data_IF_727701467798
#
_entry.id   IF_727701467798
#
_cell.length_a   1.000
_cell.length_b   1.000
_cell.length_c   1.000
_cell.angle_alpha   90.00
_cell.angle_beta   90.00
_cell.angle_gamma   90.00
#
_symmetry.space_group_name_H-M   'P 1'
#
loop_
_entity.id
_entity.type
_entity.pdbx_description
1 polymer ?
#
# COMPACT_ATOMS: atom_id res chain seq x y z
N UNK A 1 -22.94 -14.09 17.08
CA UNK A 1 -22.64 -13.10 17.63
C UNK A 1 -21.98 -12.09 16.78
N UNK A 2 -22.21 -11.57 16.05
CA UNK A 2 -20.95 -10.55 15.32
C UNK A 2 -20.80 -8.78 15.99
N UNK A 3 -19.57 -8.57 16.04
CA UNK A 3 -19.73 -7.21 16.84
C UNK A 3 -19.81 -5.89 16.05
N UNK A 4 -20.62 -5.64 16.25
CA UNK A 4 -21.86 -4.13 15.98
C UNK A 4 -20.09 -3.25 15.59
N UNK A 5 -19.72 -3.24 14.80
CA UNK A 5 -18.95 -1.90 13.81
C UNK A 5 -19.88 -0.65 14.03
N UNK A 6 -20.56 -0.43 14.74
CA UNK A 6 -21.82 0.91 14.91
C UNK A 6 -21.38 1.38 16.52
N UNK A 7 -20.46 1.40 16.98
CA UNK A 7 -20.79 1.66 18.24
C UNK A 7 -19.40 2.56 18.80
N UNK A 8 -18.92 3.05 17.73
CA UNK A 8 -17.66 4.40 17.72
C UNK A 8 -18.41 5.55 17.15
N UNK A 9 -19.66 5.70 17.15
CA UNK A 9 -20.25 7.12 15.97
C UNK A 9 -20.52 7.92 17.24
N UNK A 10 -19.81 8.43 17.84
CA UNK A 10 -20.49 10.11 18.64
C UNK A 10 -20.89 10.65 18.04
N UNK A 11 -21.89 11.54 18.38
CA UNK A 11 -22.63 12.71 17.54
C UNK A 11 -21.94 13.44 16.51
N UNK A 12 -21.36 13.56 15.75
CA UNK A 12 -20.89 14.41 14.96
C UNK A 12 -21.51 15.42 14.55
N UNK A 13 -21.73 16.53 14.74
CA UNK A 13 -22.36 17.91 14.34
C UNK A 13 -21.26 18.18 12.65
N UNK A 14 -22.05 17.87 11.81
CA UNK A 14 -21.46 18.72 10.38
C UNK A 14 -21.86 19.70 10.05
N UNK A 15 -21.13 20.70 9.75
CA UNK A 15 -21.25 22.05 9.29
C UNK A 15 -21.34 22.24 7.77
N UNK A 16 -21.70 23.15 7.23
CA UNK A 16 -21.56 23.71 5.41
C UNK A 16 -20.87 25.07 5.76
N UNK A 17 -19.44 25.11 5.61
CA UNK A 17 -18.99 26.34 5.94
C UNK A 17 -18.42 26.64 4.15
N UNK A 18 -18.06 27.88 3.81
CA UNK A 18 -17.48 28.51 2.64
C UNK A 18 -15.81 28.17 3.09
N UNK A 19 -14.83 28.29 2.02
CA UNK A 19 -13.20 28.02 2.57
C UNK A 19 -13.66 29.21 3.43
N UNK A 20 -13.47 30.11 3.41
CA UNK A 20 -13.32 31.40 4.11
C UNK A 20 -13.74 31.37 5.71
N UNK A 21 -15.18 30.84 5.78
CA UNK A 21 -15.97 30.38 7.11
C UNK A 21 -15.39 29.29 7.71
N UNK A 22 -14.50 28.26 7.15
CA UNK A 22 -13.93 27.56 7.64
C UNK A 22 -12.49 27.41 8.20
N UNK A 23 -11.73 28.62 7.39
CA UNK A 23 -10.33 29.30 8.14
C UNK A 23 -10.96 29.97 8.97
N UNK A 24 -12.11 30.80 9.37
CA UNK A 24 -12.44 31.12 10.45
C UNK A 24 -12.51 30.87 11.65
N UNK A 25 -12.55 29.67 11.53
CA UNK A 25 -12.89 28.42 12.64
C UNK A 25 -11.36 28.61 12.88
N UNK A 26 -10.73 28.30 12.20
CA UNK A 26 -9.04 28.18 13.02
C UNK A 26 -8.65 29.24 13.37
N UNK A 27 -8.24 28.86 14.23
CA UNK A 27 -7.25 29.77 15.09
C UNK A 27 -6.28 30.53 14.72
N UNK A 28 -5.90 31.67 14.56
CA UNK A 28 -5.07 33.01 13.55
C UNK A 28 -3.74 32.68 14.45
N UNK A 29 -3.99 32.57 15.58
CA UNK A 29 -2.68 32.24 16.36
C UNK A 29 -1.94 30.72 16.33
N UNK A 30 -2.56 30.03 15.54
CA UNK A 30 -1.32 28.57 15.29
C UNK A 30 -0.99 29.51 13.60
N UNK A 31 0.30 29.91 13.48
CA UNK A 31 1.26 30.51 12.53
C UNK A 31 2.05 29.16 11.59
N UNK A 32 1.75 29.01 10.28
CA UNK A 32 2.84 28.32 9.48
C UNK A 32 1.80 27.43 8.73
N UNK A 33 2.40 26.35 7.85
CA UNK A 33 1.30 25.30 7.36
C UNK A 33 0.85 23.97 7.84
N UNK A 34 -0.25 24.14 7.87
CA UNK A 34 -1.26 22.98 8.65
C UNK A 34 -1.81 22.34 7.51
N UNK A 35 -2.51 20.81 7.52
CA UNK A 35 -3.07 19.88 7.13
C UNK A 35 -4.49 19.59 7.49
N UNK A 36 -5.60 20.25 7.10
CA UNK A 36 -6.48 19.66 7.72
C UNK A 36 -7.04 18.04 7.20
N UNK A 37 -7.09 16.89 8.44
CA UNK A 37 -6.70 15.54 7.99
C UNK A 37 -8.79 15.21 8.35
N UNK A 38 -9.16 15.76 8.53
CA UNK A 38 -10.75 15.42 8.95
C UNK A 38 -11.70 15.68 7.36
N UNK A 39 -12.68 14.82 7.24
CA UNK A 39 -13.33 15.10 6.39
C UNK A 39 -14.43 15.84 5.55
N UNK A 40 -13.44 16.99 5.02
CA UNK A 40 -13.46 18.66 4.42
C UNK A 40 -13.70 17.91 2.97
N UNK A 41 -15.30 17.27 2.83
CA UNK A 41 -15.55 16.95 1.50
C UNK A 41 -16.35 18.35 1.13
N UNK A 42 -15.48 18.25 -0.02
CA UNK A 42 -15.96 19.24 -0.81
C UNK A 42 -17.58 19.15 -1.82
N UNK A 43 -18.42 19.91 -1.54
CA UNK A 43 -19.14 19.31 -2.64
C UNK A 43 -19.25 19.55 -3.64
N UNK A 44 -18.87 18.62 -4.53
CA UNK A 44 -19.04 18.61 -5.71
C UNK A 44 -18.96 19.38 -6.73
N UNK A 45 -19.97 20.41 -6.79
CA UNK A 45 -20.67 21.50 -7.51
C UNK A 45 -21.20 23.04 -6.16
N UNK A 46 -20.59 22.50 -5.20
CA UNK A 46 -20.32 24.25 -4.50
C UNK A 46 -18.88 24.64 -4.24
N UNK A 47 -18.69 25.46 -3.59
CA UNK A 47 -17.21 26.03 -2.62
C UNK A 47 -17.43 25.82 -1.36
N UNK A 48 -18.45 25.25 -1.10
CA UNK A 48 -18.68 25.04 0.82
C UNK A 48 -17.97 23.34 0.69
N UNK A 49 -17.37 23.43 1.98
CA UNK A 49 -16.79 22.38 2.67
C UNK A 49 -18.10 21.96 3.88
N UNK A 50 -17.61 21.04 4.39
CA UNK A 50 -18.25 20.09 5.22
C UNK A 50 -17.15 20.17 6.10
N UNK A 51 -17.35 20.44 7.26
CA UNK A 51 -16.47 20.77 8.32
C UNK A 51 -17.23 19.70 9.89
N UNK A 52 -16.55 18.58 9.58
CA UNK A 52 -16.80 17.48 10.75
C UNK A 52 -16.12 17.46 12.37
N UNK A 53 -17.14 17.91 13.59
CA UNK A 53 -16.22 18.31 14.67
C UNK A 53 -16.24 16.45 15.60
N UNK A 54 -14.79 16.82 16.62
CA UNK A 54 -13.70 17.48 16.58
C UNK A 54 -13.19 17.67 14.85
N UNK A 55 -12.50 18.84 14.51
CA UNK A 55 -11.84 18.93 13.12
C UNK A 55 -10.71 18.47 13.74
N UNK A 56 -10.19 17.23 12.63
CA UNK A 56 -8.40 17.00 12.89
C UNK A 56 -7.71 17.62 12.02
N UNK A 57 -6.83 18.29 12.36
CA UNK A 57 -5.75 19.09 12.00
C UNK A 57 -4.13 18.70 12.37
N UNK A 58 -3.54 18.41 11.15
CA UNK A 58 -2.10 17.66 11.20
C UNK A 58 -1.32 19.65 11.23
N UNK A 59 -0.03 19.68 11.99
CA UNK A 59 1.21 20.72 11.80
C UNK A 59 2.30 19.96 12.32
N UNK A 60 3.24 20.94 11.69
CA UNK A 60 4.51 20.38 11.37
C UNK A 60 4.92 20.53 12.68
N UNK A 61 5.35 19.39 12.81
CA UNK A 61 6.58 18.72 14.32
C UNK A 61 7.24 19.75 14.79
N UNK A 62 7.56 20.42 14.06
CA UNK A 62 8.54 21.71 14.64
C UNK A 62 7.70 22.66 15.58
N UNK A 63 6.48 22.88 15.54
CA UNK A 63 5.85 23.74 15.85
C UNK A 63 5.26 23.35 17.47
N UNK A 64 5.75 21.75 17.71
CA UNK A 64 5.05 21.20 18.80
C UNK A 64 5.40 21.85 19.86
N UNK A 65 6.46 22.19 20.54
CA UNK A 65 6.76 23.17 21.54
C UNK A 65 6.03 24.52 21.55
N UNK A 66 5.17 25.01 20.83
CA UNK A 66 4.99 26.45 20.36
C UNK A 66 3.34 25.86 20.47
N UNK A 67 3.13 25.42 20.55
CA UNK A 67 1.42 25.24 20.59
C UNK A 67 0.68 24.46 22.13
N UNK A 68 0.00 24.92 22.76
CA UNK A 68 -0.65 24.33 23.65
C UNK A 68 -2.24 23.84 23.21
N UNK A 69 -2.39 22.57 23.11
CA UNK A 69 -3.64 21.89 22.62
C UNK A 69 -4.72 21.97 23.28
N UNK A 70 -4.79 22.48 24.80
CA UNK A 70 -5.19 23.07 25.55
C UNK A 70 -6.05 24.14 25.08
N UNK A 71 -5.77 25.10 24.81
CA UNK A 71 -6.03 26.34 24.21
C UNK A 71 -6.78 26.20 22.82
N UNK A 72 -7.23 24.81 22.26
CA UNK A 72 -7.82 24.53 21.32
C UNK A 72 -9.11 23.27 21.39
N UNK A 73 -9.77 23.48 22.26
CA UNK A 73 -10.22 22.37 22.13
C UNK A 73 -11.45 21.83 21.56
N UNK A 74 -11.83 22.85 20.41
CA UNK A 74 -12.65 22.27 19.17
C UNK A 74 -11.48 21.37 18.16
N UNK A 75 -10.44 21.16 18.58
CA UNK A 75 -9.54 20.28 17.63
C UNK A 75 -8.62 19.55 18.01
N UNK A 76 -8.97 18.19 17.45
CA UNK A 76 -7.99 17.02 17.43
C UNK A 76 -6.62 17.43 16.73
N UNK A 77 -5.49 18.10 17.57
CA UNK A 77 -4.18 18.54 16.97
C UNK A 77 -2.97 16.68 17.12
N UNK A 78 -2.64 17.10 15.94
CA UNK A 78 -1.68 16.06 15.94
C UNK A 78 -0.48 16.81 15.34
N UNK A 79 0.49 16.27 15.13
CA UNK A 79 1.63 16.82 14.51
C UNK A 79 2.35 15.84 13.09
N UNK A 80 2.58 16.47 12.67
CA UNK A 80 3.73 15.48 11.51
C UNK A 80 4.95 15.88 11.00
N UNK A 81 5.77 15.21 10.39
CA UNK A 81 6.93 15.15 9.68
C UNK A 81 6.77 15.24 8.29
N UNK A 82 7.43 15.75 7.60
CA UNK A 82 7.65 16.09 6.14
C UNK A 82 8.70 16.21 5.71
N UNK A 83 9.65 15.62 5.24
CA UNK A 83 11.23 15.30 4.52
C UNK A 83 11.31 15.16 3.40
N UNK A 84 12.15 16.14 3.01
CA UNK A 84 12.48 15.93 1.40
C UNK A 84 13.19 14.12 0.56
N UNK A 85 14.04 14.17 2.04
CA UNK A 85 14.88 12.42 1.42
C UNK A 85 13.90 11.27 1.64
N UNK A 86 12.13 11.09 2.49
CA UNK A 86 11.66 10.08 2.41
C UNK A 86 10.04 10.50 1.04
N UNK A 87 9.25 9.41 1.10
CA UNK A 87 8.32 9.67 0.14
C UNK A 87 6.57 9.31 1.00
N UNK A 88 7.00 9.39 2.42
CA UNK A 88 6.18 9.19 2.98
C UNK A 88 5.63 10.84 4.25
N UNK A 89 4.09 11.32 4.47
CA UNK A 89 4.29 11.71 5.91
C UNK A 89 4.05 11.14 7.19
N UNK A 90 4.98 11.25 7.90
CA UNK A 90 4.71 11.04 9.55
C UNK A 90 3.67 11.36 10.08
N UNK A 91 2.86 10.96 10.62
CA UNK A 91 1.71 11.55 11.46
C UNK A 91 2.18 11.29 13.01
N UNK A 92 1.88 11.87 14.47
CA UNK A 92 2.01 11.50 15.48
C UNK A 92 0.64 11.88 15.58
N UNK A 93 -0.12 10.90 15.76
CA UNK A 93 -1.76 10.36 16.74
C UNK A 93 -1.63 10.16 17.54
N UNK A 94 -2.70 9.31 17.85
CA UNK A 94 -2.88 7.87 18.94
C UNK A 94 -1.83 6.84 18.46
N UNK A 95 -1.71 6.56 17.27
CA UNK A 95 -0.63 5.48 17.02
C UNK A 95 0.08 6.44 15.78
N UNK A 96 1.37 6.05 15.58
CA UNK A 96 2.12 6.36 15.33
C UNK A 96 1.67 5.82 13.33
N UNK A 97 1.72 7.12 12.08
CA UNK A 97 0.75 6.48 11.26
C UNK A 97 1.78 7.40 9.80
N UNK A 98 1.99 6.40 9.12
CA UNK A 98 2.78 7.02 7.70
C UNK A 98 1.60 7.14 6.57
N UNK A 99 1.65 8.24 5.78
CA UNK A 99 0.76 7.69 4.58
C UNK A 99 2.02 8.10 3.16
N UNK A 100 1.90 7.46 1.74
CA UNK A 100 2.20 8.32 1.02
C UNK A 100 2.16 9.59 1.04
N UNK A 101 3.10 10.05 0.52
CA UNK A 101 3.07 11.87 0.17
C UNK A 101 1.66 11.75 -1.03
N UNK A 102 0.98 13.19 -0.83
CA UNK A 102 -0.02 12.98 -1.51
C UNK A 102 -0.51 14.40 -1.65
N UNK A 103 -0.98 15.14 -2.83
CA UNK A 103 -1.22 16.77 -3.17
C UNK A 103 -2.26 17.34 -2.29
N UNK A 104 -1.86 18.48 -2.03
CA UNK A 104 -2.94 19.83 -1.36
C UNK A 104 -2.99 20.67 -1.86
N UNK A 105 -4.44 21.44 -1.23
CA UNK A 105 -4.51 22.30 -2.07
C UNK A 105 -5.03 23.72 -0.93
N UNK A 106 -4.68 24.48 -1.42
CA UNK A 106 -4.34 25.87 -0.33
C UNK A 106 -5.55 26.48 -0.10
N UNK A 107 -6.12 26.46 1.07
CA UNK A 107 -7.39 27.59 1.35
C UNK A 107 -6.86 28.63 2.01
N UNK A 108 -5.90 29.10 2.52
CA UNK A 108 -5.53 30.15 3.16
C UNK A 108 -3.89 29.73 2.93
N UNK A 109 -3.33 31.05 3.07
CA UNK A 109 -1.60 31.18 3.28
C UNK A 109 -1.26 30.17 3.75
N UNK A 110 -1.82 29.48 5.14
CA UNK A 110 -1.32 28.48 6.35
C UNK A 110 -2.55 27.86 6.24
N UNK A 111 -2.80 26.82 5.30
CA UNK A 111 -4.32 26.05 6.17
C UNK A 111 -4.23 25.38 4.76
N UNK A 112 -3.75 23.93 4.71
CA UNK A 112 -3.95 22.92 3.36
C UNK A 112 -5.02 21.85 3.29
N UNK A 113 -5.71 21.30 2.54
CA UNK A 113 -6.34 19.83 2.67
C UNK A 113 -6.23 18.74 1.89
N UNK A 114 -6.53 17.95 1.61
CA UNK A 114 -6.08 16.71 0.61
C UNK A 114 -6.55 17.39 -0.77
N UNK A 115 -5.86 16.79 -1.47
CA UNK A 115 -6.64 17.51 -2.75
C UNK A 115 -7.40 16.30 -3.62
N UNK A 116 -7.11 15.50 -2.92
CA UNK A 116 -8.35 14.12 -3.65
C UNK A 116 -8.77 13.76 -1.90
N UNK A 117 -9.70 13.94 -1.19
CA UNK A 117 -9.72 13.41 -0.19
C UNK A 117 -10.45 11.74 -0.01
N UNK A 118 -10.74 11.41 -1.00
CA UNK A 118 -11.32 9.90 -0.98
C UNK A 118 -9.88 8.85 -1.08
N UNK A 119 -9.20 9.63 -1.69
CA UNK A 119 -7.64 8.98 -1.80
C UNK A 119 -6.66 9.20 -0.32
N UNK A 120 -7.01 10.47 0.13
CA UNK A 120 -6.52 10.19 1.62
C UNK A 120 -6.81 9.62 2.25
N UNK A 121 -8.40 8.92 2.33
CA UNK A 121 -9.19 8.25 3.59
C UNK A 121 -8.54 6.71 3.12
N UNK A 122 -8.00 6.58 1.78
CA UNK A 122 -8.05 5.25 1.72
C UNK A 122 -6.40 5.24 2.24
N UNK A 123 -5.46 6.25 2.19
CA UNK A 123 -4.02 6.35 2.41
C UNK A 123 -4.49 6.06 4.22
N UNK A 124 -5.23 7.11 4.86
CA UNK A 124 -5.21 7.24 6.24
C UNK A 124 -6.17 5.74 6.93
N UNK A 125 -7.27 5.09 6.39
CA UNK A 125 -7.35 3.65 6.69
C UNK A 125 -5.96 2.77 6.93
N UNK A 126 -5.55 2.94 5.93
CA UNK A 126 -3.73 1.70 6.04
C UNK A 126 -2.37 2.40 6.51
N UNK A 127 -2.62 3.41 7.09
CA UNK A 127 -1.49 3.80 7.85
C UNK A 127 -0.83 4.20 9.06
N UNK A 128 -1.08 3.15 9.76
CA UNK A 128 -0.98 2.33 10.91
C UNK A 128 0.48 2.06 10.47
N UNK A 129 1.65 2.88 11.43
CA UNK A 129 3.22 1.92 10.95
C UNK A 129 3.18 1.03 12.30
N UNK A 130 3.75 0.07 11.43
CA UNK A 130 4.38 -0.90 12.48
C UNK A 130 5.75 -1.29 11.76
N UNK A 131 6.46 -1.99 12.99
CA UNK A 131 7.81 -1.89 12.73
C UNK A 131 8.34 -3.59 12.07
N UNK A 132 9.66 -3.74 11.12
CA UNK A 132 10.10 -4.91 11.11
C UNK A 132 11.23 -5.45 12.04
N UNK A 133 11.25 -6.50 12.36
CA UNK A 133 12.15 -7.28 13.20
C UNK A 133 13.43 -7.03 13.57
N UNK A 134 14.43 -6.66 11.88
CA UNK A 134 15.45 -6.00 11.56
C UNK A 134 16.28 -7.62 12.20
N UNK A 135 16.03 -8.73 11.81
CA UNK A 135 16.87 -10.23 12.40
C UNK A 135 18.20 -10.14 11.73
N UNK A 136 19.05 -10.62 12.02
CA UNK A 136 20.17 -10.69 11.47
C UNK A 136 20.32 -11.90 11.08
N UNK A 137 20.70 -11.84 9.49
CA UNK A 137 20.80 -12.99 8.66
C UNK A 137 21.73 -14.45 8.78
N UNK A 138 22.29 -15.43 9.06
CA UNK A 138 23.30 -16.21 8.94
C UNK A 138 22.92 -16.68 7.72
N UNK A 139 23.78 -15.77 6.25
CA UNK A 139 23.59 -16.97 5.16
C UNK A 139 25.11 -16.81 4.52
N UNK A 140 25.20 -17.72 3.53
CA UNK A 140 25.87 -17.97 2.76
C UNK A 140 26.57 -17.30 1.78
N UNK A 141 25.32 -16.96 0.75
CA UNK A 141 25.41 -15.80 -0.20
C UNK A 141 24.69 -14.93 0.13
N UNK A 142 26.06 -13.14 0.12
CA UNK A 142 25.71 -12.44 0.70
C UNK A 142 25.13 -11.30 -0.56
N UNK A 143 25.59 -11.95 -2.14
CA UNK A 143 25.22 -11.25 -3.26
C UNK A 143 23.76 -10.49 -3.16
N UNK A 144 23.74 -9.63 -3.74
CA UNK A 144 22.63 -8.16 -3.78
C UNK A 144 22.42 -8.93 -5.62
N UNK A 145 21.20 -8.75 -5.51
CA UNK A 145 20.47 -9.29 -6.81
C UNK A 145 20.00 -8.31 -7.77
N UNK A 146 19.02 -7.92 -6.58
CA UNK A 146 18.15 -6.61 -7.02
C UNK A 146 19.24 -5.47 -6.45
N UNK A 147 19.15 -4.38 -6.77
CA UNK A 147 19.61 -3.08 -6.10
C UNK A 147 18.92 -2.12 -5.54
N UNK A 148 19.12 -2.34 -4.35
CA UNK A 148 18.03 -2.41 -3.43
C UNK A 148 17.54 -0.44 -3.28
N UNK A 149 18.00 0.36 -3.76
CA UNK A 149 17.70 2.28 -3.68
C UNK A 149 16.44 1.85 -5.09
N UNK A 150 17.20 1.48 -6.22
CA UNK A 150 16.83 1.44 -7.35
C UNK A 150 15.46 0.92 -7.65
N UNK A 151 15.24 -0.75 -6.86
CA UNK A 151 14.38 -1.71 -7.25
C UNK A 151 13.11 -0.91 -5.41
N UNK A 152 13.32 -0.19 -4.87
CA UNK A 152 12.33 -0.22 -3.90
C UNK A 152 11.81 1.13 -4.45
N UNK A 153 13.00 2.19 -5.54
CA UNK A 153 12.19 3.42 -6.08
C UNK A 153 11.03 2.86 -6.99
N UNK A 154 11.56 1.79 -7.91
CA UNK A 154 10.55 1.83 -8.53
C UNK A 154 9.41 0.85 -8.19
N UNK A 155 9.34 0.17 -6.80
CA UNK A 155 8.18 -0.46 -6.01
C UNK A 155 7.16 0.81 -5.68
N UNK A 156 8.19 2.10 -5.32
CA UNK A 156 7.31 2.83 -4.52
C UNK A 156 6.59 3.72 -5.88
N UNK A 157 7.62 4.20 -6.95
CA UNK A 157 6.57 4.61 -8.08
C UNK A 157 5.21 3.74 -8.40
N UNK A 158 5.34 2.40 -9.05
CA UNK A 158 4.47 1.57 -9.07
C UNK A 158 3.11 1.33 -8.16
N UNK A 159 3.34 1.90 -6.67
CA UNK A 159 2.86 2.22 -6.11
C UNK A 159 1.59 3.17 -6.39
N UNK A 160 2.87 4.52 -6.31
CA UNK A 160 1.89 5.54 -6.94
C UNK A 160 1.00 5.43 -8.48
N UNK A 161 1.45 4.80 -9.26
CA UNK A 161 0.91 4.02 -11.07
C UNK A 161 -0.28 3.52 -9.77
N UNK A 162 -0.54 2.75 -9.56
CA UNK A 162 -1.73 1.86 -8.77
C UNK A 162 -2.69 2.63 -8.34
N UNK A 163 -2.08 3.55 -7.27
CA UNK A 163 -3.01 4.25 -6.70
C UNK A 163 -4.07 5.31 -7.57
N UNK A 164 -3.26 5.86 -7.87
CA UNK A 164 -4.09 6.72 -9.47
C UNK A 164 -5.23 5.97 -9.94
N UNK A 165 -5.13 4.42 -10.22
CA UNK A 165 -6.16 3.80 -10.88
C UNK A 165 -7.26 3.29 -9.41
N UNK A 166 -7.06 3.84 -8.14
CA UNK A 166 -7.40 2.96 -6.97
C UNK A 166 -7.37 1.65 -6.42
N UNK A 167 -6.01 1.31 -7.39
CA UNK A 167 -5.38 -0.07 -6.46
C UNK A 167 -4.65 0.27 -5.59
N UNK A 168 -4.66 -0.12 -4.32
CA UNK A 168 -4.26 -0.53 -3.41
C UNK A 168 -3.22 -1.38 -3.15
N UNK A 169 -2.28 -1.21 -3.66
CA UNK A 169 -1.07 -2.72 -3.42
C UNK A 169 -0.40 -2.84 -2.03
N UNK A 170 -0.38 -3.72 -1.65
CA UNK A 170 0.31 -4.19 -0.33
C UNK A 170 1.32 -5.61 -0.28
N UNK A 171 2.28 -5.16 0.08
CA UNK A 171 3.63 -6.08 0.21
C UNK A 171 3.14 -7.57 0.50
N UNK A 172 3.54 -8.70 -0.41
CA UNK A 172 3.63 -9.94 -0.32
C UNK A 172 4.34 -11.23 -0.41
N UNK A 173 4.60 -12.14 -0.28
CA UNK A 173 6.03 -13.08 -0.58
C UNK A 173 6.95 -12.72 0.14
N UNK A 174 8.03 -12.98 -1.08
CA UNK A 174 9.68 -12.65 -0.99
C UNK A 174 9.87 -11.11 -0.16
N UNK A 175 8.79 -10.64 -0.97
CA UNK A 175 8.69 -8.68 -0.15
C UNK A 175 8.33 -8.44 0.95
N UNK A 176 7.50 -9.10 1.63
CA UNK A 176 6.87 -8.51 2.82
C UNK A 176 7.60 -9.82 3.82
N UNK A 177 8.21 -10.15 3.46
CA UNK A 177 9.19 -11.12 4.54
C UNK A 177 10.50 -10.62 4.50
N UNK A 178 11.31 -9.98 2.84
CA UNK A 178 12.56 -9.25 3.18
C UNK A 178 12.19 -7.95 4.28
N UNK A 179 10.88 -7.74 3.98
CA UNK A 179 11.01 -5.93 4.64
C UNK A 179 10.37 -6.77 6.18
N UNK A 180 9.52 -7.55 6.63
CA UNK A 180 9.29 -7.96 8.22
C UNK A 180 10.41 -8.60 8.43
N UNK A 181 11.33 -9.25 8.43
CA UNK A 181 12.25 -9.62 8.83
C UNK A 181 13.72 -9.26 8.83
N UNK A 182 13.86 -8.57 7.37
CA UNK A 182 15.30 -8.04 7.49
C UNK A 182 15.36 -6.43 7.10
N UNK A 183 14.56 -5.78 7.46
CA UNK A 183 13.68 -4.30 7.15
C UNK A 183 14.25 -3.80 5.60
N UNK A 184 14.38 -4.92 5.01
CA UNK A 184 15.33 -5.20 3.64
C UNK A 184 14.95 -5.33 2.53
N UNK A 185 15.28 -5.82 1.26
CA UNK A 185 15.06 -6.62 0.09
C UNK A 185 16.48 -7.71 0.68
N UNK A 186 15.40 -8.54 0.31
CA UNK A 186 16.44 -10.02 0.37
C UNK A 186 17.53 -10.37 -0.78
N UNK A 187 18.82 -10.06 0.11
CA UNK A 187 19.65 -10.29 -1.42
C UNK A 187 19.73 -10.97 -2.35
N UNK A 188 19.46 -12.64 -2.12
CA UNK A 188 19.12 -13.27 -3.50
C UNK A 188 17.69 -13.53 -4.23
N UNK A 189 16.50 -12.28 -3.85
CA UNK A 189 15.68 -12.42 -4.35
C UNK A 189 15.67 -12.08 -5.97
N UNK A 190 14.95 -12.49 -7.00
CA UNK A 190 14.69 -11.97 -8.26
C UNK A 190 13.83 -11.22 -8.63
N UNK A 191 12.58 -10.69 -7.96
CA UNK A 191 11.68 -9.72 -7.99
C UNK A 191 10.87 -9.35 -6.37
N UNK A 192 10.27 -8.62 -7.02
CA UNK A 192 9.56 -7.87 -5.94
C UNK A 192 7.94 -8.59 -6.05
N UNK A 193 7.08 -8.21 -5.07
CA UNK A 193 5.99 -8.38 -5.09
C UNK A 193 4.47 -8.03 -4.50
N UNK A 194 3.80 -7.41 -5.06
CA UNK A 194 2.52 -6.56 -4.56
C UNK A 194 1.67 -7.45 -5.08
N UNK A 195 0.32 -7.38 -4.08
CA UNK A 195 -1.12 -8.04 -4.09
C UNK A 195 -1.83 -6.54 -4.32
N UNK A 196 -3.05 -7.15 -4.81
CA UNK A 196 -4.54 -5.95 -4.98
C UNK A 196 -5.22 -6.74 -4.94
N UNK A 197 -6.63 -6.38 -3.92
CA UNK A 197 -7.48 -7.21 -4.12
C UNK A 197 -8.32 -7.31 -5.51
N UNK A 198 -8.98 -8.10 -5.50
CA UNK A 198 -9.64 -8.30 -7.54
C UNK A 198 -10.64 -7.03 -7.50
N UNK A 199 -10.98 -6.92 -6.46
CA UNK A 199 -12.65 -5.89 -6.34
C UNK A 199 -11.71 -4.15 -7.08
N UNK A 200 -10.84 -4.42 -7.08
CA UNK A 200 -9.94 -2.82 -7.43
C UNK A 200 -9.29 -2.79 -8.24
N UNK A 201 -9.51 -4.41 -9.10
CA UNK A 201 -8.55 -4.26 -10.19
C UNK A 201 -9.52 -3.17 -11.29
N UNK A 202 -8.70 -1.95 -11.83
CA UNK A 202 -8.89 -1.28 -12.85
C UNK A 202 -8.03 -1.87 -14.19
N UNK A 203 -8.99 -1.96 -15.24
CA UNK A 203 -8.79 -2.33 -16.50
C UNK A 203 -7.71 -1.52 -17.65
N UNK A 204 -8.17 -0.35 -17.35
CA UNK A 204 -7.28 0.41 -17.38
C UNK A 204 -5.78 0.76 -17.07
N UNK A 205 -5.60 0.46 -15.98
CA UNK A 205 -4.47 -0.07 -15.72
C UNK A 205 -3.62 -0.55 -16.25
N UNK A 206 -4.10 -1.88 -17.05
CA UNK A 206 -3.62 -2.75 -18.03
C UNK A 206 -3.02 -2.34 -19.24
N UNK A 207 -4.60 -1.48 -19.61
CA UNK A 207 -3.73 -0.80 -21.42
C UNK A 207 -2.89 -0.04 -20.80
N UNK A 208 -2.70 1.11 -19.73
CA UNK A 208 -1.48 1.60 -19.52
C UNK A 208 -0.02 0.72 -20.06
N UNK A 209 0.25 -0.03 -18.60
CA UNK A 209 1.44 -0.57 -19.08
C UNK A 209 1.38 -1.25 -19.92
N UNK A 210 0.30 -2.01 -21.29
CA UNK A 210 1.15 -2.36 -22.49
C UNK A 210 1.17 -1.53 -23.84
N UNK A 211 0.56 0.02 -23.36
CA UNK A 211 1.07 0.76 -24.04
C UNK A 211 2.53 1.45 -24.26
N UNK A 212 3.10 1.12 -22.87
CA UNK A 212 4.19 1.94 -21.92
C UNK A 212 3.90 3.51 -21.68
N UNK A 213 2.56 3.98 -21.78
CA UNK A 213 2.26 5.29 -21.59
C UNK A 213 2.06 5.38 -20.53
N UNK A 214 3.04 5.03 -19.19
CA UNK A 214 3.38 5.24 -18.34
C UNK A 214 4.84 4.74 -17.85
N UNK A 215 5.61 4.88 -16.79
CA UNK A 215 6.91 4.25 -16.27
C UNK A 215 7.20 3.05 -16.05
N UNK A 216 6.66 2.37 -16.46
CA UNK A 216 6.26 0.63 -16.56
C UNK A 216 5.24 -0.05 -18.01
N UNK A 217 6.02 -1.19 -18.34
CA UNK A 217 6.16 -1.82 -18.89
C UNK A 217 5.36 -3.49 -18.65
N UNK A 218 4.44 -3.77 -18.99
CA UNK A 218 3.63 -5.26 -19.17
C UNK A 218 5.13 -6.34 -19.82
N UNK A 219 5.36 -7.41 -18.77
CA UNK A 219 5.76 -8.17 -19.62
C UNK A 219 5.47 -9.72 -19.29
N UNK A 220 4.47 -9.79 -18.39
CA UNK A 220 3.73 -10.77 -18.61
C UNK A 220 2.32 -10.59 -17.61
N UNK A 221 1.43 -11.62 -18.46
CA UNK A 221 0.15 -11.80 -17.81
C UNK A 221 -0.11 -13.03 -17.93
N UNK A 222 -0.68 -13.20 -16.36
CA UNK A 222 -1.43 -15.07 -16.38
C UNK A 222 -2.20 -14.69 -15.44
N UNK A 223 -2.95 -16.24 -16.21
CA UNK A 223 -4.12 -16.61 -15.08
C UNK A 223 -5.69 -15.95 -16.25
N UNK A 224 -6.98 -16.08 -15.36
CA UNK A 224 -8.30 -15.70 -15.51
C UNK A 224 -8.53 -14.53 -14.36
N UNK A 225 -8.84 -12.98 -14.77
CA UNK A 225 -9.33 -12.56 -13.66
C UNK A 225 -10.19 -12.73 -12.44
N UNK A 226 -11.13 -13.40 -13.10
CA UNK A 226 -12.10 -14.69 -12.21
C UNK A 226 -11.41 -15.42 -11.35
N UNK A 227 -9.58 -15.41 -11.21
CA UNK A 227 -9.43 -16.71 -10.06
C UNK A 227 -8.12 -17.17 -9.78
N UNK A 228 -7.58 -16.29 -11.55
CA UNK A 228 -6.06 -16.73 -10.86
C UNK A 228 -5.29 -15.82 -11.82
N UNK A 229 -5.37 -14.24 -11.76
CA UNK A 229 -4.75 -13.08 -12.60
C UNK A 229 -3.45 -12.80 -12.02
N UNK A 230 -2.42 -12.39 -12.72
CA UNK A 230 -1.22 -11.91 -12.55
C UNK A 230 -0.47 -10.95 -13.55
N UNK A 231 0.07 -9.75 -12.81
CA UNK A 231 0.68 -9.17 -14.09
C UNK A 231 1.60 -9.14 -13.46
N UNK A 232 3.40 -9.10 -14.76
CA UNK A 232 4.39 -8.74 -14.20
C UNK A 232 5.33 -7.72 -14.58
N UNK A 233 5.17 -6.41 -14.25
CA UNK A 233 5.41 -4.89 -14.91
C UNK A 233 7.73 -4.85 -14.65
N UNK A 234 8.24 -4.31 -15.34
CA UNK A 234 9.33 -3.23 -14.76
C UNK A 234 9.23 -2.21 -15.52
N UNK A 235 10.29 -1.31 -14.80
CA UNK A 235 10.33 -0.05 -15.06
C UNK A 235 10.94 -0.02 -16.78
N UNK A 236 10.16 0.95 -17.53
CA UNK A 236 10.26 1.42 -18.54
C UNK A 236 11.40 1.86 -19.22
N UNK A 237 12.10 2.77 -18.08
CA UNK A 237 13.57 3.05 -18.36
C UNK A 237 14.10 2.36 -16.69
N UNK A 238 16.15 2.44 -17.08
CA UNK A 238 16.83 2.18 -15.95
C UNK A 238 17.06 0.36 -15.36
N UNK A 239 17.16 0.18 -14.46
CA UNK A 239 16.99 -1.40 -14.00
C UNK A 239 15.77 -1.83 -14.11
N UNK A 240 15.62 -3.10 -14.78
CA UNK A 240 14.62 -4.05 -15.01
C UNK A 240 14.28 -4.81 -13.65
N UNK A 241 14.21 -4.38 -12.83
CA UNK A 241 13.01 -4.90 -11.39
C UNK A 241 11.86 -5.33 -11.89
N UNK A 242 12.01 -6.90 -11.74
CA UNK A 242 10.54 -7.54 -12.26
C UNK A 242 9.59 -7.02 -10.75
N UNK A 243 8.46 -6.87 -10.49
CA UNK A 243 7.74 -6.78 -9.85
C UNK A 243 6.67 -7.46 -10.07
N UNK A 244 5.62 -8.36 -9.84
CA UNK A 244 4.71 -9.14 -9.51
C UNK A 244 3.68 -8.52 -8.88
N UNK A 245 2.56 -8.98 -9.86
CA UNK A 245 0.90 -7.98 -9.15
C UNK A 245 0.46 -8.89 -9.10
N UNK A 246 0.38 -9.63 -8.05
CA UNK A 246 -0.84 -10.48 -7.76
C UNK A 246 -2.30 -9.87 -7.46
N UNK A 247 -3.16 -10.90 -7.69
CA UNK A 247 -4.64 -10.52 -7.02
C UNK A 247 -5.11 -11.61 -6.05
N UNK A 248 -5.77 -10.97 -4.98
CA UNK A 248 -6.46 -11.52 -3.64
C UNK A 248 -7.76 -11.80 -4.11
N UNK A 249 -8.33 -12.56 -3.78
CA UNK A 249 -9.49 -13.35 -3.88
C UNK A 249 -10.56 -13.43 -2.98
N UNK A 250 -11.59 -13.44 -2.30
CA UNK A 250 -11.85 -14.14 -1.32
C UNK A 250 -13.59 -14.76 -1.60
N UNK A 251 -13.75 -15.79 -0.95
CA UNK A 251 -14.82 -15.94 -0.93
C UNK A 251 -15.83 -16.07 0.78
N UNK A 252 -16.68 -17.18 1.42
CA UNK A 252 -17.58 -16.89 2.56
C UNK A 252 -16.23 -17.85 3.73
N UNK A 253 -14.69 -17.96 3.26
CA UNK A 253 -14.58 -19.40 4.20
C UNK A 253 -13.18 -18.92 3.75
N UNK A 254 -12.58 -18.36 3.18
CA UNK A 254 -10.68 -17.89 2.97
C UNK A 254 -11.12 -16.92 1.91
N UNK A 255 -9.47 -16.03 2.26
CA UNK A 255 -8.89 -15.60 1.02
C UNK A 255 -7.65 -16.19 0.41
N UNK A 256 -7.47 -15.83 -0.71
CA UNK A 256 -6.52 -16.53 -1.62
C UNK A 256 -5.30 -16.00 -2.44
N UNK A 257 -4.42 -15.61 -2.60
CA UNK A 257 -3.75 -15.18 -3.69
C UNK A 257 -3.39 -16.48 -4.85
N UNK A 258 -3.40 -16.15 -5.76
CA UNK A 258 -3.14 -17.31 -7.21
C UNK A 258 -2.44 -17.59 -7.55
N UNK A 259 -2.00 -18.45 -8.22
CA UNK A 259 -0.58 -18.38 -9.64
C UNK A 259 -0.90 -19.24 -10.71
N UNK A 260 -0.42 -19.17 -11.77
CA UNK A 260 -0.41 -20.06 -12.71
C UNK A 260 0.75 -19.72 -13.74
N UNK A 261 1.01 -21.53 -13.91
CA UNK A 261 2.17 -21.76 -14.34
C UNK A 261 1.97 -21.97 -16.24
N UNK A 262 3.31 -21.86 -16.65
CA UNK A 262 3.41 -22.11 -18.31
C UNK A 262 2.67 -23.35 -18.50
N UNK A 263 2.30 -24.06 -18.21
CA UNK A 263 1.18 -25.28 -18.68
C UNK A 263 -0.09 -25.32 -18.04
N UNK A 264 -0.60 -23.73 -17.64
CA UNK A 264 -1.74 -23.74 -17.03
C UNK A 264 -2.35 -24.05 -15.73
N UNK A 265 -1.14 -24.69 -15.15
CA UNK A 265 -1.75 -25.03 -13.49
C UNK A 265 -2.19 -23.85 -12.85
N UNK A 266 -3.45 -24.22 -12.12
CA UNK A 266 -3.40 -23.01 -11.34
C UNK A 266 -3.39 -23.54 -9.68
N UNK A 267 -2.58 -22.14 -9.36
CA UNK A 267 -2.05 -22.64 -7.54
C UNK A 267 -3.09 -21.32 -6.77
N UNK A 268 -3.62 -22.01 -5.80
CA UNK A 268 -3.85 -21.24 -4.49
C UNK A 268 -3.19 -20.89 -3.50
N UNK A 269 -2.77 -19.89 -2.79
CA UNK A 269 -2.11 -19.61 -1.52
C UNK A 269 -3.40 -19.17 -0.80
N UNK A 270 -3.70 -20.06 0.00
CA UNK A 270 -4.91 -19.91 1.38
C UNK A 270 -5.01 -19.53 2.14
N UNK A 271 -5.37 -18.38 2.46
CA UNK A 271 -5.11 -17.64 4.07
C UNK A 271 -6.63 -17.71 5.04
N UNK A 272 -6.69 -18.39 5.77
CA UNK A 272 -7.61 -18.38 6.37
C UNK A 272 -8.37 -16.89 7.19
N UNK A 273 -7.43 -15.55 7.74
CA UNK A 273 -7.80 -14.29 7.35
C UNK A 273 -6.66 -13.86 6.87
N UNK A 274 -7.34 -12.77 6.73
CA UNK A 274 -6.02 -11.98 5.66
C UNK A 274 -6.55 -10.50 6.59
N UNK A 275 -5.77 -9.94 7.50
CA UNK A 275 -6.14 -8.72 8.39
C UNK A 275 -5.65 -7.52 8.40
N UNK A 276 -6.64 -6.50 8.67
CA UNK A 276 -6.55 -5.09 7.80
C UNK A 276 -5.38 -4.54 7.55
N UNK A 277 -5.15 -3.27 6.74
CA UNK A 277 -4.06 -2.66 6.34
C UNK A 277 -2.89 -2.16 7.21
N UNK A 278 -1.87 -2.46 7.41
CA UNK A 278 -0.96 -1.46 8.41
C UNK A 278 0.07 -1.09 6.94
N UNK A 279 1.20 -0.06 7.74
CA UNK A 279 2.23 0.33 7.05
C UNK A 279 3.67 0.05 7.40
N UNK A 280 4.28 -0.39 6.43
CA UNK A 280 5.85 -0.55 6.61
C UNK A 280 6.61 0.36 6.25
N UNK A 281 7.58 0.66 6.85
CA UNK A 281 8.94 1.21 6.11
C UNK A 281 10.44 0.56 5.34
N UNK A 282 10.62 0.86 4.48
CA UNK A 282 11.93 -0.14 3.91
C UNK A 282 12.56 0.79 3.12
N UNK A 283 13.72 1.25 3.78
CA UNK A 283 15.02 2.18 2.91
C UNK A 283 14.06 3.60 2.70
N UNK A 284 13.53 4.34 3.71
CA UNK A 284 13.04 5.59 3.33
C UNK A 284 11.25 5.80 2.52
N UNK A 285 11.30 4.41 1.91
CA UNK A 285 10.02 4.30 1.60
C UNK A 285 8.79 3.58 2.30
N UNK A 286 7.52 3.98 1.95
CA UNK A 286 6.73 3.73 2.78
C UNK A 286 5.94 2.63 2.01
N UNK A 287 5.48 1.62 2.24
CA UNK A 287 4.32 0.51 1.89
C UNK A 287 3.37 -0.03 2.18
N UNK A 288 2.24 -0.91 1.98
CA UNK A 288 1.40 -1.12 2.68
C UNK A 288 1.73 -2.62 2.84
N UNK A 289 1.32 -3.09 4.20
CA UNK A 289 1.65 -4.15 4.65
C UNK A 289 0.15 -5.06 5.64
N UNK A 290 0.41 -6.41 5.76
CA UNK A 290 -0.34 -6.95 6.58
C UNK A 290 0.16 -6.21 8.18
N UNK A 291 -1.25 -6.10 8.94
CA UNK A 291 -1.15 -6.08 10.38
C UNK A 291 -0.57 -6.47 11.11
N UNK A 292 -0.50 -8.22 10.82
CA UNK A 292 -0.19 -9.57 11.38
C UNK A 292 1.14 -9.89 10.54
N UNK A 293 2.41 -9.45 9.99
CA UNK A 293 3.34 -10.24 9.26
C UNK A 293 3.52 -11.78 9.55
N UNK A 294 3.81 -12.28 10.80
CA UNK A 294 4.00 -12.92 11.94
C UNK A 294 3.26 -14.04 11.41
N UNK A 295 1.90 -14.16 11.33
CA UNK A 295 0.94 -15.05 10.97
C UNK A 295 1.15 -15.16 9.74
N UNK A 296 0.84 -14.19 9.01
CA UNK A 296 0.83 -14.36 7.69
C UNK A 296 1.81 -15.07 6.84
N UNK A 297 3.13 -14.85 7.58
CA UNK A 297 4.67 -15.66 7.20
C UNK A 297 4.60 -16.68 7.54
N UNK A 298 4.33 -16.90 8.73
CA UNK A 298 4.00 -18.53 9.71
C UNK A 298 2.78 -19.16 8.08
N UNK A 299 1.65 -18.95 7.98
CA UNK A 299 1.08 -19.76 7.00
C UNK A 299 2.00 -19.64 5.63
N UNK A 300 2.36 -18.99 5.52
CA UNK A 300 3.06 -19.47 4.23
C UNK A 300 4.23 -19.55 3.89
N UNK A 301 5.66 -19.43 5.24
CA UNK A 301 6.82 -20.02 4.96
C UNK A 301 6.81 -21.14 6.46
N UNK A 302 5.68 -20.84 6.59
CA UNK A 302 6.32 -22.15 8.13
C UNK A 302 6.56 -21.35 9.56
N UNK A 303 6.86 -22.17 10.57
CA UNK A 303 7.07 -21.56 11.74
C UNK A 303 8.83 -21.30 12.20
N UNK A 304 9.48 -21.39 10.84
CA UNK A 304 10.52 -21.04 10.82
C UNK A 304 11.27 -20.25 9.87
N UNK A 305 10.14 -19.13 8.92
CA UNK A 305 10.16 -17.90 8.44
C UNK A 305 11.65 -17.17 8.71
N UNK A 306 11.76 -16.82 9.76
CA UNK A 306 12.92 -16.14 10.43
C UNK A 306 14.36 -16.78 10.12
N UNK A 307 14.29 -18.01 9.60
CA UNK A 307 15.29 -18.51 8.84
C UNK A 307 15.68 -17.92 7.34
N UNK A 308 17.01 -17.84 7.29
CA UNK A 308 17.53 -17.94 5.48
C UNK A 308 16.93 -19.15 5.22
N UNK A 309 16.76 -18.82 3.66
CA UNK A 309 16.24 -19.87 2.66
C UNK A 309 16.55 -19.29 1.47
N UNK A 310 17.68 -20.34 1.17
CA UNK A 310 17.60 -19.82 -0.31
C UNK A 310 17.30 -19.45 -1.09
N UNK A 311 16.67 -18.51 -2.01
CA UNK A 311 15.90 -18.16 -3.41
C UNK A 311 16.62 -19.57 -4.65
N UNK A 312 17.39 -19.73 -4.56
CA UNK A 312 17.80 -20.74 -6.08
C UNK A 312 17.26 -22.52 -5.42
N UNK A 313 16.79 -22.96 -4.25
CA UNK A 313 15.69 -23.37 -3.63
C UNK A 313 14.31 -23.65 -3.50
N UNK A 314 14.03 -22.28 -3.41
CA UNK A 314 12.30 -21.93 -3.49
C UNK A 314 11.74 -22.36 -4.47
N UNK A 315 10.60 -22.94 -4.53
CA UNK A 315 9.65 -23.22 -5.33
C UNK A 315 8.53 -22.42 -4.96
N UNK A 316 8.54 -21.19 -5.82
CA UNK A 316 6.95 -20.58 -5.53
C UNK A 316 5.26 -21.82 -5.68
N UNK A 317 5.70 -22.44 -6.55
CA UNK A 317 3.89 -23.54 -6.48
C UNK A 317 4.41 -25.03 -5.55
N UNK A 318 5.04 -24.74 -4.71
CA UNK A 318 5.43 -26.23 -3.97
C UNK A 318 6.09 -26.01 -2.35
N UNK A 319 7.24 -24.79 -2.33
CA UNK A 319 8.13 -24.60 -1.74
C UNK A 319 7.06 -23.93 -0.19
N UNK A 320 5.97 -23.31 -0.47
CA UNK A 320 5.02 -22.29 0.50
C UNK A 320 4.33 -23.46 0.91
N UNK A 321 4.05 -22.80 2.36
CA UNK A 321 3.27 -24.30 3.04
C UNK A 321 1.73 -24.06 2.47
N UNK A 322 1.09 -22.85 2.41
CA UNK A 322 -0.40 -23.07 1.94
C UNK A 322 -0.58 -22.68 0.57
N UNK A 323 0.13 -23.64 0.01
CA UNK A 323 0.17 -23.80 -1.76
C UNK A 323 -0.91 -24.69 -2.12
N UNK A 324 -1.78 -24.85 -2.88
CA UNK A 324 -2.30 -26.27 -3.52
C UNK A 324 -2.86 -25.50 -4.79
N UNK A 325 -2.71 -27.08 -5.79
CA UNK A 325 -3.04 -27.60 -6.98
C UNK A 325 -4.65 -27.20 -6.70
N UNK A 326 -5.52 -26.51 -7.93
CA UNK A 326 -6.82 -26.39 -7.55
C UNK A 326 -7.42 -26.54 -9.12
N UNK A 327 -6.45 -26.43 -10.17
CA UNK A 327 -7.21 -26.49 -11.63
C UNK A 327 -5.91 -26.52 -12.77
N UNK A 328 -6.69 -26.31 -13.39
CA UNK A 328 -5.99 -26.08 -14.72
C UNK A 328 -6.94 -25.92 -16.32
N UNK A 329 -6.20 -24.54 -16.38
CA UNK A 329 -6.46 -23.86 -17.46
C UNK A 329 -6.56 -24.97 -19.39
N UNK A 330 -7.63 -25.20 -19.68
CA UNK A 330 -7.70 -25.86 -20.82
C UNK A 330 -6.65 -25.42 -22.05
N UNK A 331 -5.97 -26.79 -22.33
CA UNK A 331 -5.14 -26.11 -23.46
C UNK A 331 -5.39 -25.29 -24.60
N UNK A 332 -6.99 -25.10 -24.94
CA UNK A 332 -7.22 -24.50 -26.09
C UNK A 332 -7.70 -22.72 -25.52
N UNK A 333 -7.63 -22.97 -24.02
CA UNK A 333 -7.35 -21.56 -23.88
C UNK A 333 -6.07 -20.64 -23.30
N UNK A 334 -5.32 -21.65 -23.34
CA UNK A 334 -3.62 -21.01 -22.76
C UNK A 334 -3.59 -20.27 -22.74
N UNK A 335 -3.53 -20.00 -24.72
CA UNK A 335 -3.17 -18.97 -24.91
C UNK A 335 -3.73 -17.31 -24.78
N UNK A 336 -5.41 -17.64 -24.45
CA UNK A 336 -5.01 -16.28 -23.57
C UNK A 336 -5.67 -15.80 -22.58
N UNK A 337 -4.70 -16.77 -21.63
CA UNK A 337 -4.84 -16.73 -20.27
C UNK A 337 -3.06 -16.51 -19.92
N UNK A 338 -2.05 -17.03 -21.19
CA UNK A 338 -0.49 -17.17 -20.42
C UNK A 338 -0.24 -16.35 -21.68
N UNK A 339 0.21 -14.88 -21.07
CA UNK A 339 1.13 -14.39 -22.21
C UNK A 339 2.29 -13.50 -21.82
N UNK A 340 3.31 -13.73 -22.41
CA UNK A 340 4.41 -13.25 -22.77
C UNK A 340 4.82 -12.24 -23.55
N UNK A 341 4.67 -10.63 -22.91
CA UNK A 341 4.73 -9.93 -23.84
C UNK A 341 6.59 -9.72 -23.62
N UNK A 342 6.89 -9.58 -24.94
CA UNK A 342 8.16 -9.22 -25.27
C UNK A 342 8.36 -7.79 -25.42
N UNK A 343 9.57 -7.50 -24.47
CA UNK A 343 9.64 -5.81 -24.72
C UNK A 343 10.52 -6.02 -25.78
N UNK A 344 10.24 -5.10 -27.15
CA UNK A 344 11.06 -4.43 -28.31
C UNK A 344 11.79 -3.63 -27.51
N UNK A 345 13.05 -3.50 -27.99
CA UNK A 345 14.14 -2.64 -27.72
C UNK A 345 13.86 -1.16 -27.64
#
# INVERSE_FOLDING_TARGET
MKPNHREFYRKVKSVYLSPTECAHVFPSSLIGFKLILSSVEREKDSKLFICEYPIRIAVPSYLASSIRITDYPSFEIIFYENNSFIDYFKFYADVTRVTPKFETIEITKDLHVPANPAQFEEYWKRSRLIDCHNLPMNRNNTSQRLPIETSLRALSNLRNVLTRFNMYPYLEGGTLLGWYRECSVIPHTLDMDFVVDISQLNPQFEELVRTKGESFALTRKLGDPKDSLEYTVVPSKGFKTPIDIFFMYQNTDEYWIAGTDGKGTKYRYSFPFYDPYCAGIIHGFVFWVTCSPDQILTISYGKEWYKDYPSSRFRWNSSSRNVRIVGKIKNSDLKKFYEIIKQTP
#
